data_IF_460987671662
#
_entry.id   IF_460987671662
#
_cell.length_a   1.000
_cell.length_b   1.000
_cell.length_c   1.000
_cell.angle_alpha   90.00
_cell.angle_beta   90.00
_cell.angle_gamma   90.00
#
_symmetry.space_group_name_H-M   'P 1'
#
loop_
_entity.id
_entity.type
_entity.pdbx_description
1 polymer ?
#
# COMPACT_ATOMS: atom_id res chain seq x y z
N UNK A 1 -49.89 15.48 -19.38
CA UNK A 1 -50.30 13.85 -18.66
C UNK A 1 -48.59 13.25 -18.22
N UNK A 2 -48.23 13.06 -17.33
CA UNK A 2 -46.49 12.28 -16.57
C UNK A 2 -47.61 11.40 -16.27
N UNK A 3 -46.89 9.93 -16.08
CA UNK A 3 -46.67 9.00 -15.34
C UNK A 3 -45.40 8.46 -14.38
N UNK A 4 -45.82 9.03 -12.92
CA UNK A 4 -45.09 8.50 -12.29
C UNK A 4 -44.52 7.10 -11.99
N UNK A 5 -43.59 6.74 -12.20
CA UNK A 5 -43.58 5.27 -11.41
C UNK A 5 -43.03 5.17 -9.94
N UNK A 6 -44.31 4.64 -8.91
CA UNK A 6 -44.05 4.69 -8.15
C UNK A 6 -43.16 3.13 -7.45
N UNK A 7 -42.09 3.53 -7.07
CA UNK A 7 -41.72 2.22 -6.16
C UNK A 7 -41.79 2.09 -5.00
N UNK A 8 -42.48 1.75 -3.67
CA UNK A 8 -42.85 1.41 -2.44
C UNK A 8 -42.25 0.62 -2.19
N UNK A 9 -41.25 1.16 -0.94
CA UNK A 9 -40.74 0.43 0.02
C UNK A 9 -40.83 -1.68 0.35
N UNK A 10 -39.58 -1.55 0.38
CA UNK A 10 -39.32 -2.69 2.18
C UNK A 10 -38.27 -2.56 2.22
N UNK A 11 -37.71 -2.09 3.78
CA UNK A 11 -36.92 -2.33 4.34
C UNK A 11 -37.15 -3.16 5.71
N UNK A 12 -36.10 -4.29 5.91
CA UNK A 12 -36.63 -4.95 7.33
C UNK A 12 -34.87 -5.07 7.96
N UNK A 13 -34.73 -3.99 8.40
CA UNK A 13 -33.67 -3.94 9.81
C UNK A 13 -33.73 -2.86 10.35
N UNK A 14 -34.53 -2.79 11.18
CA UNK A 14 -34.68 -1.40 12.21
C UNK A 14 -33.00 -1.19 13.10
N UNK A 15 -32.89 0.42 12.84
CA UNK A 15 -32.35 0.76 13.62
C UNK A 15 -32.09 2.51 13.29
N UNK A 16 -32.59 3.09 14.73
CA UNK A 16 -33.38 4.64 14.30
C UNK A 16 -31.84 5.73 14.19
N UNK A 17 -32.84 6.54 12.61
CA UNK A 17 -31.97 7.78 12.62
C UNK A 17 -31.86 8.43 13.80
N UNK A 18 -30.75 8.92 14.26
CA UNK A 18 -30.30 10.01 15.00
C UNK A 18 -29.76 10.95 13.85
N UNK A 19 -30.31 12.36 14.75
CA UNK A 19 -30.32 13.33 12.96
C UNK A 19 -28.79 14.21 14.08
N UNK A 20 -28.12 14.99 13.12
CA UNK A 20 -27.03 15.73 13.33
C UNK A 20 -27.31 16.89 14.50
N UNK A 21 -26.18 15.94 15.63
CA UNK A 21 -26.24 17.36 16.66
C UNK A 21 -24.95 18.50 16.32
N UNK A 22 -25.76 19.56 15.71
CA UNK A 22 -24.62 20.90 15.37
C UNK A 22 -24.16 21.08 16.67
N UNK A 23 -22.84 21.37 17.11
CA UNK A 23 -22.25 21.94 18.06
C UNK A 23 -21.06 22.20 17.77
N UNK A 24 -21.15 24.14 17.35
CA UNK A 24 -20.75 24.94 17.33
C UNK A 24 -19.77 25.25 18.12
N UNK A 25 -18.21 25.08 17.90
CA UNK A 25 -17.53 24.87 19.35
C UNK A 25 -15.95 25.19 18.79
N UNK A 26 -15.31 26.20 18.50
CA UNK A 26 -13.90 27.27 18.10
C UNK A 26 -12.54 26.17 17.71
N UNK A 27 -12.40 26.76 16.84
CA UNK A 27 -11.14 26.99 15.77
C UNK A 27 -10.46 27.36 17.22
N UNK A 28 -9.05 26.61 17.68
CA UNK A 28 -7.86 27.21 17.89
C UNK A 28 -6.78 26.59 17.90
N UNK A 29 -5.40 26.71 17.38
CA UNK A 29 -4.28 26.38 16.87
C UNK A 29 -3.03 25.42 17.54
N UNK A 30 -2.63 24.27 17.28
CA UNK A 30 -1.47 23.99 18.21
C UNK A 30 -0.71 22.77 17.50
N UNK A 31 0.34 23.02 16.71
CA UNK A 31 1.15 22.16 16.59
C UNK A 31 1.89 21.78 18.34
N UNK A 32 2.21 20.52 18.13
CA UNK A 32 3.26 19.78 19.35
C UNK A 32 2.98 18.61 19.68
N UNK A 33 3.46 17.48 18.98
CA UNK A 33 3.93 16.49 20.00
C UNK A 33 3.24 15.30 20.81
N UNK A 34 2.95 14.27 20.81
CA UNK A 34 2.64 13.08 21.46
C UNK A 34 2.75 12.14 20.58
N UNK A 35 3.83 10.95 20.50
CA UNK A 35 3.70 9.68 19.71
C UNK A 35 2.77 8.76 20.81
N UNK A 36 1.68 8.58 21.15
CA UNK A 36 1.09 7.33 21.54
C UNK A 36 1.79 6.05 21.61
N UNK A 37 2.57 5.83 22.87
CA UNK A 37 3.38 4.42 23.05
C UNK A 37 2.57 3.84 23.42
N UNK A 38 2.42 2.55 22.30
CA UNK A 38 1.56 1.21 22.49
C UNK A 38 2.69 0.65 22.84
N UNK A 39 2.65 -0.20 24.37
CA UNK A 39 3.40 -1.19 25.05
C UNK A 39 3.46 -2.31 24.57
N UNK A 40 4.32 -3.24 24.09
CA UNK A 40 4.31 -4.68 23.73
C UNK A 40 5.00 -4.94 22.22
N UNK A 41 4.92 -4.12 21.41
CA UNK A 41 5.39 -4.51 19.71
C UNK A 41 6.52 -3.90 19.63
N UNK A 42 7.79 -4.13 18.60
CA UNK A 42 8.96 -3.95 18.16
C UNK A 42 8.40 -2.83 16.96
N UNK A 43 8.11 -1.33 17.44
CA UNK A 43 8.46 -0.36 15.98
C UNK A 43 8.78 -0.38 15.07
N UNK A 44 8.94 -0.86 13.92
CA UNK A 44 9.38 -1.18 12.73
C UNK A 44 10.76 0.50 12.59
N UNK A 45 11.52 -0.09 13.11
CA UNK A 45 12.94 1.40 13.55
C UNK A 45 13.45 1.13 12.39
N UNK A 46 13.48 1.00 11.56
CA UNK A 46 13.57 1.10 9.33
C UNK A 46 12.95 2.53 9.37
N UNK A 47 12.20 2.92 9.76
CA UNK A 47 11.39 4.38 9.37
C UNK A 47 12.58 5.64 9.87
N UNK A 48 12.95 5.61 10.96
CA UNK A 48 14.14 6.94 11.82
C UNK A 48 15.17 7.20 11.24
N UNK A 49 15.70 7.09 9.90
CA UNK A 49 17.31 7.25 9.58
C UNK A 49 16.71 7.96 8.03
N UNK A 50 15.45 9.20 8.15
CA UNK A 50 15.61 9.49 6.91
C UNK A 50 17.15 10.62 7.45
N UNK A 51 17.83 10.79 6.57
CA UNK A 51 19.20 11.62 6.52
C UNK A 51 19.01 12.96 6.59
N UNK A 52 19.05 13.83 7.67
CA UNK A 52 19.00 15.36 8.03
C UNK A 52 20.75 15.62 7.37
N UNK A 53 20.72 14.95 5.64
CA UNK A 53 21.87 15.69 4.70
C UNK A 53 21.87 15.58 3.37
N UNK A 54 21.20 16.83 2.56
CA UNK A 54 21.25 17.23 1.46
C UNK A 54 22.01 16.84 0.52
N UNK A 55 22.13 15.86 0.29
CA UNK A 55 22.33 14.81 -0.65
C UNK A 55 21.70 13.99 -1.72
N UNK A 56 20.44 13.88 -2.19
CA UNK A 56 20.00 13.51 -3.04
C UNK A 56 21.14 12.41 -4.23
N UNK A 57 21.40 11.27 -3.54
CA UNK A 57 21.97 10.35 -4.41
C UNK A 57 21.19 9.50 -4.83
N UNK A 58 21.15 9.77 -6.37
CA UNK A 58 19.98 8.77 -7.46
C UNK A 58 20.44 7.33 -7.39
N UNK A 59 19.57 6.84 -6.73
CA UNK A 59 19.19 5.28 -6.30
C UNK A 59 17.90 5.54 -6.42
N UNK A 60 16.99 5.22 -7.98
CA UNK A 60 15.55 5.53 -8.18
C UNK A 60 14.99 4.02 -7.63
N UNK A 61 15.50 3.74 -6.48
CA UNK A 61 15.01 2.40 -6.00
C UNK A 61 14.62 2.73 -4.74
N UNK A 62 13.73 3.03 -3.77
CA UNK A 62 13.42 2.62 -2.35
C UNK A 62 14.43 1.76 -1.45
N UNK A 63 13.66 2.23 -0.24
CA UNK A 63 14.57 1.03 0.88
C UNK A 63 14.57 -0.22 0.02
N UNK A 64 15.82 -1.62 0.04
CA UNK A 64 15.55 -2.68 0.20
C UNK A 64 15.02 -3.61 1.33
N UNK A 65 13.67 -3.58 1.21
CA UNK A 65 12.94 -4.83 1.97
C UNK A 65 13.21 -5.72 1.64
N UNK A 66 13.66 -7.28 2.31
CA UNK A 66 13.39 -8.63 2.10
C UNK A 66 11.97 -9.10 1.42
N UNK A 67 12.25 -9.99 0.63
CA UNK A 67 10.92 -10.36 0.35
C UNK A 67 10.27 -11.35 1.68
N UNK A 68 10.79 -11.70 2.55
CA UNK A 68 10.19 -12.58 3.42
C UNK A 68 9.43 -11.68 4.50
N UNK A 69 9.97 -10.30 3.79
CA UNK A 69 8.72 -9.13 5.03
C UNK A 69 7.74 -8.90 4.28
N UNK A 70 7.97 -8.85 2.90
CA UNK A 70 6.97 -8.33 1.75
C UNK A 70 5.65 -9.69 1.79
N UNK A 71 6.24 -11.22 1.93
CA UNK A 71 5.57 -12.10 2.20
C UNK A 71 4.98 -12.67 3.26
N UNK A 72 5.43 -11.72 4.36
CA UNK A 72 5.12 -11.54 5.79
C UNK A 72 4.12 -10.45 6.31
N UNK A 73 2.70 -10.54 5.52
CA UNK A 73 2.04 -9.21 6.07
C UNK A 73 1.01 -9.73 7.09
N UNK A 74 1.39 -9.73 8.82
CA UNK A 74 0.92 -10.07 9.94
C UNK A 74 -0.58 -9.85 10.32
N UNK A 75 -0.49 -9.24 9.34
CA UNK A 75 -2.67 -8.78 8.95
C UNK A 75 -3.41 -9.87 8.23
N UNK A 76 -2.88 -10.67 7.46
CA UNK A 76 -3.22 -11.82 7.13
C UNK A 76 -3.10 -12.62 7.75
N UNK A 77 -4.26 -13.67 7.41
CA UNK A 77 -3.73 -14.98 7.90
C UNK A 77 -2.16 -15.56 7.14
N UNK A 78 -1.77 -16.38 8.41
CA UNK A 78 -0.21 -17.03 7.97
C UNK A 78 -0.24 -17.61 6.38
N UNK A 79 0.18 -17.17 5.10
CA UNK A 79 0.15 -17.35 3.75
C UNK A 79 1.33 -17.91 3.82
N UNK A 80 1.11 -19.53 3.89
CA UNK A 80 2.34 -20.34 3.54
C UNK A 80 2.64 -20.07 2.40
N UNK A 81 1.76 -20.16 0.84
CA UNK A 81 2.29 -20.08 -0.21
C UNK A 81 3.01 -18.91 -0.73
N UNK A 82 2.85 -17.66 0.05
CA UNK A 82 3.51 -16.43 0.32
C UNK A 82 5.00 -16.53 0.13
N UNK A 83 4.95 -17.46 1.55
CA UNK A 83 6.18 -17.35 2.02
C UNK A 83 7.41 -18.73 1.26
N UNK A 84 6.71 -19.65 0.57
CA UNK A 84 6.92 -20.46 -0.24
C UNK A 84 7.64 -19.84 -1.62
N UNK A 85 6.91 -18.87 -2.10
CA UNK A 85 7.11 -18.55 -3.24
C UNK A 85 8.32 -17.35 -2.92
N UNK A 86 8.47 -16.47 -2.17
CA UNK A 86 9.80 -16.05 -1.46
C UNK A 86 10.61 -16.79 -1.61
N UNK A 87 10.72 -17.53 -0.43
CA UNK A 87 11.79 -18.52 -0.70
C UNK A 87 12.40 -19.46 -1.50
N UNK A 88 11.61 -19.46 -2.64
CA UNK A 88 11.85 -19.54 -3.94
C UNK A 88 12.57 -18.64 -4.98
N UNK A 89 12.10 -17.56 -4.66
CA UNK A 89 12.48 -15.86 -5.53
C UNK A 89 14.00 -15.73 -4.88
N UNK A 90 14.33 -16.11 -3.88
CA UNK A 90 15.31 -15.97 -2.90
C UNK A 90 16.86 -17.11 -3.58
N UNK A 91 15.81 -18.35 -3.74
CA UNK A 91 16.93 -19.40 -4.20
C UNK A 91 17.05 -19.00 -5.57
N UNK A 92 16.50 -18.25 -6.24
CA UNK A 92 16.49 -17.87 -7.97
C UNK A 92 17.52 -16.63 -8.06
N UNK A 93 18.03 -15.93 -6.27
CA UNK A 93 18.75 -14.72 -6.41
C UNK A 93 17.86 -13.19 -6.53
N UNK A 94 16.83 -13.36 -6.02
CA UNK A 94 15.71 -12.45 -5.72
C UNK A 94 15.65 -11.85 -3.84
N UNK A 95 16.48 -11.03 -3.24
CA UNK A 95 16.44 -11.20 -2.30
C UNK A 95 15.56 -10.34 -1.55
N UNK A 96 14.77 -8.71 -2.21
CA UNK A 96 14.78 -8.13 -1.49
C UNK A 96 13.73 -7.22 -2.92
N UNK A 97 12.82 -6.34 -2.64
CA UNK A 97 12.41 -4.73 -3.17
C UNK A 97 12.70 -4.56 -4.34
N UNK A 98 14.18 -4.78 -4.11
CA UNK A 98 15.15 -4.00 -5.42
C UNK A 98 14.99 -4.98 -6.69
N UNK A 99 15.61 -5.70 -6.42
CA UNK A 99 15.65 -6.98 -6.73
C UNK A 99 14.60 -7.71 -7.75
N UNK A 100 13.52 -7.68 -6.97
CA UNK A 100 12.28 -7.76 -7.64
C UNK A 100 11.90 -6.76 -8.91
N UNK A 101 11.87 -5.76 -8.51
CA UNK A 101 11.36 -4.10 -9.79
C UNK A 101 12.64 -4.85 -10.70
N UNK A 102 13.90 -5.01 -10.31
CA UNK A 102 14.61 -4.59 -11.82
C UNK A 102 14.36 -6.37 -12.56
N UNK A 103 14.35 -7.40 -11.81
CA UNK A 103 14.13 -8.73 -12.86
C UNK A 103 12.38 -8.84 -13.06
N UNK A 104 11.68 -8.26 -12.64
CA UNK A 104 10.08 -8.52 -13.09
C UNK A 104 9.47 -7.51 -13.51
N UNK A 105 10.50 -6.34 -14.21
CA UNK A 105 9.81 -5.13 -14.94
C UNK A 105 9.06 -4.96 -15.99
N UNK A 106 9.31 -6.18 -16.56
CA UNK A 106 8.30 -6.52 -17.65
C UNK A 106 6.99 -7.87 -17.72
N UNK A 107 6.24 -7.84 -18.50
CA UNK A 107 4.96 -8.78 -18.49
C UNK A 107 6.05 -10.35 -18.64
N UNK A 108 6.60 -10.27 -19.64
CA UNK A 108 6.90 -11.34 -20.05
C UNK A 108 8.29 -12.18 -18.79
N UNK A 109 9.00 -11.21 -18.11
CA UNK A 109 9.47 -11.78 -16.87
C UNK A 109 8.46 -12.03 -15.42
N UNK A 110 7.58 -11.42 -15.82
CA UNK A 110 6.82 -11.71 -14.35
C UNK A 110 5.92 -13.19 -14.72
N UNK A 111 5.49 -12.90 -15.64
CA UNK A 111 5.26 -14.68 -15.88
C UNK A 111 6.06 -15.91 -16.09
N UNK A 112 7.73 -15.36 -16.46
CA UNK A 112 8.73 -16.44 -16.21
C UNK A 112 9.04 -16.75 -14.98
N UNK A 113 8.80 -15.69 -13.96
CA UNK A 113 9.34 -15.39 -12.66
C UNK A 113 8.00 -16.44 -11.80
N UNK A 114 6.97 -16.10 -11.86
CA UNK A 114 5.40 -16.92 -11.76
C UNK A 114 5.77 -18.44 -12.27
N UNK A 115 6.49 -18.83 -13.32
CA UNK A 115 6.63 -20.42 -13.79
C UNK A 115 7.78 -20.90 -13.06
N UNK A 116 8.54 -20.18 -12.78
CA UNK A 116 9.94 -20.58 -11.97
C UNK A 116 9.58 -20.97 -10.04
N UNK A 117 9.47 -19.63 -9.75
CA UNK A 117 8.32 -19.49 -8.46
C UNK A 117 7.38 -20.96 -8.20
N UNK A 118 6.62 -20.94 -8.80
CA UNK A 118 5.51 -22.06 -9.22
C UNK A 118 5.91 -23.42 -9.59
N UNK A 119 7.45 -23.58 -10.30
CA UNK A 119 7.79 -24.59 -10.70
C UNK A 119 7.95 -25.82 -9.43
N UNK A 120 7.28 -27.36 -10.25
CA UNK A 120 7.47 -28.25 -9.35
C UNK A 120 6.72 -28.17 -7.66
N UNK A 121 5.92 -27.46 -7.46
CA UNK A 121 4.65 -27.58 -6.67
C UNK A 121 3.10 -27.43 -7.23
N UNK A 122 2.48 -28.77 -6.61
CA UNK A 122 1.00 -28.84 -6.78
C UNK A 122 -0.20 -27.65 -5.68
N UNK A 123 0.83 -27.12 -4.88
CA UNK A 123 -0.15 -26.03 -4.26
C UNK A 123 0.22 -24.76 -4.75
N UNK A 124 1.20 -24.01 -5.25
CA UNK A 124 1.56 -22.93 -6.12
C UNK A 124 1.27 -22.87 -7.42
N UNK A 125 0.26 -22.09 -7.96
CA UNK A 125 -0.22 -22.47 -9.57
C UNK A 125 1.00 -21.57 -10.05
N UNK A 126 0.79 -21.29 -11.17
CA UNK A 126 1.37 -20.40 -11.76
C UNK A 126 0.21 -18.93 -11.66
N UNK A 127 -0.31 -18.81 -11.80
CA UNK A 127 -1.84 -17.65 -11.92
C UNK A 127 -1.70 -17.07 -9.92
N UNK A 128 -1.64 -18.13 -8.89
CA UNK A 128 -1.21 -17.66 -7.56
C UNK A 128 0.60 -16.84 -7.40
N UNK A 129 1.24 -17.64 -7.84
CA UNK A 129 2.50 -16.92 -7.92
C UNK A 129 2.86 -15.50 -8.62
N UNK A 130 2.05 -16.01 -9.96
CA UNK A 130 2.04 -14.04 -10.57
C UNK A 130 1.18 -13.28 -9.89
N UNK A 131 0.02 -13.33 -8.85
CA UNK A 131 -0.83 -12.69 -8.01
C UNK A 131 0.28 -12.10 -7.19
N UNK A 132 0.60 -12.87 -6.37
CA UNK A 132 1.71 -12.23 -5.27
C UNK A 132 2.79 -11.65 -6.06
N UNK A 133 3.54 -12.05 -7.26
CA UNK A 133 4.77 -11.06 -7.90
C UNK A 133 4.34 -9.89 -8.05
N UNK A 134 3.27 -9.95 -8.53
CA UNK A 134 2.62 -8.91 -8.91
C UNK A 134 2.02 -7.57 -7.58
N UNK A 135 1.44 -8.11 -6.65
CA UNK A 135 1.10 -7.59 -5.23
C UNK A 135 2.72 -7.04 -4.76
N UNK A 136 3.63 -7.87 -4.87
CA UNK A 136 4.91 -7.64 -3.87
C UNK A 136 5.48 -6.21 -4.78
N UNK A 137 5.74 -6.42 -6.25
CA UNK A 137 6.09 -5.26 -7.19
C UNK A 137 5.34 -4.12 -6.94
N UNK A 138 4.19 -4.00 -6.95
CA UNK A 138 3.18 -2.91 -6.48
C UNK A 138 3.69 -1.96 -5.16
N UNK A 139 4.30 -2.79 -4.17
CA UNK A 139 4.61 -3.07 -2.68
C UNK A 139 5.89 -2.04 -3.27
N UNK A 140 6.62 -3.15 -4.02
CA UNK A 140 7.93 -2.19 -4.02
C UNK A 140 8.01 -1.08 -5.17
N UNK A 141 7.61 -0.91 -5.98
CA UNK A 141 7.32 0.27 -6.53
C UNK A 141 6.95 1.42 -5.81
N UNK A 142 6.01 1.31 -4.96
CA UNK A 142 5.26 2.31 -3.54
C UNK A 142 6.38 2.64 -3.15
N UNK A 143 7.40 1.90 -2.20
CA UNK A 143 8.79 2.01 -1.61
C UNK A 143 9.62 3.44 -2.03
N UNK A 144 9.28 3.27 -3.40
CA UNK A 144 10.66 4.42 -4.41
C UNK A 144 9.92 5.93 -3.91
N UNK A 145 8.18 6.11 -3.61
CA UNK A 145 8.40 7.64 -2.99
C UNK A 145 8.77 7.67 -1.55
N UNK A 146 9.72 7.32 -0.59
CA UNK A 146 10.00 6.96 0.41
C UNK A 146 9.01 6.26 1.24
N UNK A 147 7.94 5.84 1.14
CA UNK A 147 6.75 5.36 2.30
C UNK A 147 7.59 3.94 2.57
N UNK A 148 6.38 3.84 4.05
CA UNK A 148 6.74 2.56 4.77
C UNK A 148 6.39 1.53 3.76
N UNK A 149 6.50 0.24 3.84
CA UNK A 149 5.50 -1.18 3.39
C UNK A 149 3.99 -1.10 3.86
N UNK A 150 4.15 -0.63 5.62
CA UNK A 150 2.70 -0.91 6.20
C UNK A 150 1.68 0.15 5.05
N UNK A 151 2.53 1.78 4.81
CA UNK A 151 2.25 2.77 3.86
C UNK A 151 1.38 2.00 2.52
N UNK A 152 2.63 1.45 1.74
CA UNK A 152 2.68 1.30 0.73
C UNK A 152 1.87 -0.35 0.32
N UNK A 153 1.60 -0.97 1.56
CA UNK A 153 0.25 -1.98 1.66
C UNK A 153 -1.30 -1.28 1.65
N UNK A 154 -1.53 -0.10 2.42
CA UNK A 154 -2.61 0.23 2.71
C UNK A 154 -3.40 0.91 1.39
N UNK A 155 -2.19 1.59 0.93
CA UNK A 155 -2.78 2.08 -0.42
C UNK A 155 -2.80 1.13 -1.58
N UNK A 156 -2.56 0.12 -1.70
CA UNK A 156 -3.23 -1.39 -2.68
C UNK A 156 -3.80 -2.01 -2.07
N UNK A 157 -4.40 -1.69 -0.89
CA UNK A 157 -5.71 -1.77 -0.05
C UNK A 157 -6.71 -0.65 -0.54
N UNK A 158 -6.42 0.24 -0.78
CA UNK A 158 -7.27 1.57 -1.47
C UNK A 158 -7.13 1.75 -2.66
N UNK A 159 -6.80 0.35 -3.28
CA UNK A 159 -6.97 0.25 -5.04
C UNK A 159 -5.40 0.92 -5.83
N UNK A 160 -4.55 1.53 -5.27
CA UNK A 160 -3.44 1.93 -5.40
C UNK A 160 -2.39 1.16 -5.81
N UNK A 161 -1.90 0.82 -6.94
CA UNK A 161 -0.73 -0.58 -6.99
C UNK A 161 0.37 -0.13 -7.39
N UNK A 162 0.61 0.93 -7.96
CA UNK A 162 1.86 1.53 -8.18
C UNK A 162 2.37 3.08 -8.10
N UNK A 163 3.47 3.43 -8.69
CA UNK A 163 3.55 4.40 -8.54
C UNK A 163 2.69 5.48 -9.33
N UNK A 164 2.93 4.98 -10.93
CA UNK A 164 1.56 6.07 -11.96
C UNK A 164 0.76 6.66 -11.25
N UNK A 165 -0.30 5.19 -10.76
CA UNK A 165 -1.79 5.62 -10.04
C UNK A 165 -1.32 6.64 -9.03
N UNK A 166 -0.25 6.78 -8.03
CA UNK A 166 -0.04 7.56 -7.19
C UNK A 166 -0.20 8.98 -7.41
N UNK A 167 0.55 8.90 -8.89
CA UNK A 167 1.06 10.20 -9.37
C UNK A 167 -0.21 11.05 -9.92
N UNK A 168 -1.33 10.30 -9.87
CA UNK A 168 -2.71 11.15 -10.50
C UNK A 168 -3.32 11.79 -9.40
N UNK A 169 -2.67 11.72 -8.17
CA UNK A 169 -3.73 12.84 -7.17
C UNK A 169 -3.13 14.27 -6.86
N UNK A 170 -2.86 14.59 -8.10
CA UNK A 170 -2.05 16.08 -8.38
C UNK A 170 -2.88 17.10 -7.33
N UNK A 171 -4.36 17.31 -7.43
CA UNK A 171 -5.00 18.16 -6.62
C UNK A 171 -5.07 18.14 -5.19
N UNK A 172 -4.99 18.96 -4.05
CA UNK A 172 -5.39 19.20 -2.79
C UNK A 172 -6.69 18.14 -2.50
N UNK A 173 -7.89 18.51 -3.19
CA UNK A 173 -9.10 17.58 -3.56
C UNK A 173 -9.23 16.58 -3.18
N UNK A 174 -8.25 15.59 -4.93
CA UNK A 174 -8.29 14.27 -4.62
C UNK A 174 -7.29 13.67 -3.73
N UNK A 175 -6.23 14.43 -3.48
CA UNK A 175 -5.65 13.75 -2.00
C UNK A 175 -6.28 13.53 -0.82
N UNK A 176 -7.47 14.66 -0.60
CA UNK A 176 -7.92 14.78 0.47
C UNK A 176 -8.92 13.24 0.22
N UNK A 177 -10.13 13.23 -0.32
CA UNK A 177 -10.29 12.04 -0.74
C UNK A 177 -9.80 10.88 -0.78
N UNK A 178 -8.21 10.83 -1.26
CA UNK A 178 -7.76 9.42 -1.04
C UNK A 178 -7.49 9.23 0.36
N UNK A 179 -7.05 10.43 1.13
CA UNK A 179 -6.29 10.24 2.92
C UNK A 179 -8.00 9.83 3.46
N UNK A 180 -9.00 10.39 2.69
CA UNK A 180 -10.08 9.73 3.80
C UNK A 180 -10.49 7.92 3.53
N UNK A 181 -10.46 7.66 2.21
CA UNK A 181 -10.40 6.07 2.20
C UNK A 181 -9.59 5.46 2.70
N UNK A 182 -8.29 6.34 2.79
CA UNK A 182 -6.85 5.07 3.43
C UNK A 182 -7.67 4.99 4.98
N UNK A 183 -8.00 5.74 5.76
CA UNK A 183 -8.88 5.83 6.96
C UNK A 183 -9.35 5.07 7.43
N UNK A 184 -10.35 5.11 6.10
CA UNK A 184 -11.33 4.13 5.96
C UNK A 184 -10.81 2.56 6.11
N UNK A 185 -9.69 2.56 5.27
CA UNK A 185 -9.12 1.22 5.39
C UNK A 185 -7.82 0.88 6.22
N UNK A 186 -7.10 1.85 6.49
CA UNK A 186 -6.36 1.34 8.24
C UNK A 186 -7.33 1.10 9.24
N UNK A 187 -8.70 1.56 9.32
CA UNK A 187 -9.17 1.03 10.08
C UNK A 187 -9.82 -0.25 10.26
N UNK A 188 -10.21 -0.86 9.15
CA UNK A 188 -10.44 -1.79 8.20
C UNK A 188 -9.74 -3.07 8.53
N UNK A 189 -8.80 -2.60 8.17
CA UNK A 189 -7.26 -3.64 7.71
C UNK A 189 -5.85 -3.56 9.03
N UNK A 190 -6.41 -2.50 10.02
CA UNK A 190 -5.69 -2.37 10.89
C UNK A 190 -3.70 -1.91 10.68
N UNK A 191 -3.91 -1.02 9.76
CA UNK A 191 -2.44 -0.10 9.31
C UNK A 191 -2.40 0.91 10.08
N UNK A 192 -0.92 1.25 10.14
CA UNK A 192 -0.53 3.03 10.39
C UNK A 192 -0.89 3.64 9.30
N UNK A 193 -2.27 4.20 9.70
CA UNK A 193 -2.09 5.77 9.01
C UNK A 193 -1.57 6.72 8.31
N UNK A 194 -0.77 6.72 7.67
CA UNK A 194 0.19 7.81 7.22
C UNK A 194 -0.35 8.82 7.17
N UNK A 195 0.47 10.04 8.14
CA UNK A 195 -0.02 11.71 8.19
C UNK A 195 -0.26 12.60 6.88
N UNK A 196 -1.06 13.19 6.58
CA UNK A 196 -1.92 14.12 5.75
C UNK A 196 0.17 14.03 4.61
N UNK A 197 0.83 15.21 5.64
CA UNK A 197 2.08 15.50 4.89
C UNK A 197 3.19 14.39 4.53
N UNK A 198 2.95 13.38 5.05
CA UNK A 198 3.54 11.74 4.44
C UNK A 198 3.05 11.71 3.05
N UNK A 199 1.27 11.81 3.06
CA UNK A 199 0.59 11.33 1.99
C UNK A 199 1.38 12.23 0.71
N UNK A 200 1.04 13.38 0.86
CA UNK A 200 1.30 14.76 -0.03
C UNK A 200 2.53 14.62 -0.57
N UNK A 201 3.74 14.54 0.27
CA UNK A 201 4.77 14.30 -0.23
C UNK A 201 5.25 13.22 -1.34
N UNK A 202 4.77 11.88 -0.77
CA UNK A 202 4.36 10.38 -1.49
C UNK A 202 4.39 10.87 -3.22
N UNK A 203 3.03 11.28 -2.51
CA UNK A 203 2.37 11.85 -4.18
C UNK A 203 3.19 13.25 -5.32
N UNK A 204 4.17 13.46 -4.49
CA UNK A 204 4.58 14.51 -5.34
C UNK A 204 6.36 14.19 -5.55
N UNK A 205 6.60 12.97 -5.06
CA UNK A 205 7.76 12.40 -5.26
C UNK A 205 7.29 11.24 -6.59
N UNK A 206 5.84 10.63 -6.27
CA UNK A 206 5.53 9.76 -7.32
C UNK A 206 5.37 10.22 -8.77
N UNK A 207 5.66 12.18 -8.76
CA UNK A 207 5.10 12.60 -10.08
C UNK A 207 6.72 12.93 -10.57
N UNK A 208 7.86 12.99 -9.54
CA UNK A 208 9.24 12.94 -10.00
C UNK A 208 9.96 11.69 -10.57
N UNK A 209 9.14 10.17 -10.33
CA UNK A 209 10.05 9.13 -10.66
C UNK A 209 9.42 8.80 -12.07
N UNK A 210 10.76 8.03 -12.55
CA UNK A 210 10.26 7.09 -13.84
C UNK A 210 9.56 6.28 -13.56
N UNK A 211 8.75 5.49 -14.60
CA UNK A 211 8.44 4.52 -14.23
C UNK A 211 9.50 3.19 -14.38
N UNK A 212 9.08 2.13 -13.23
CA UNK A 212 10.22 1.18 -13.04
C UNK A 212 9.33 -0.32 -13.89
N UNK A 213 7.93 -0.46 -13.49
CA UNK A 213 7.03 -1.42 -13.68
C UNK A 213 6.47 -1.12 -15.22
N UNK A 214 6.38 -2.13 -15.85
CA UNK A 214 5.39 -1.63 -17.19
C UNK A 214 4.52 -3.07 -17.00
N UNK A 215 3.53 -2.87 -16.89
CA UNK A 215 2.25 -3.72 -16.05
C UNK A 215 1.94 -4.12 -17.91
#
# INVERSE_FOLDING_TARGET
MMSNFQVQSHNPAGMPLMAPRQGAGRVAPGFGGGIGYVPGYQQDTFGARMNRSGRMGRTSFGPAIPLQYMANDWRLPVNYVAQRISRRLEGLGIHNSQDLIRRANTPFKRSLLAAMSAAFDKTVTKQLAGQWINYWLGEADMLRTGMQLDTARLLQRSGINDVPSLARYISPFDRLALYGTLTTNAIRFGYRMPSWGELSQACDAARALPYAIRW
#
